data_IF_780514478150
#
_entry.id   IF_780514478150
#
_cell.length_a   1.000
_cell.length_b   1.000
_cell.length_c   1.000
_cell.angle_alpha   90.00
_cell.angle_beta   90.00
_cell.angle_gamma   90.00
#
_symmetry.space_group_name_H-M   'P 1'
#
loop_
_entity.id
_entity.type
_entity.pdbx_description
1 polymer ?
#
# COMPACT_ATOMS: atom_id res chain seq x y z
N UNK A 1 -0.13 18.04 10.62
CA UNK A 1 -1.09 16.90 9.95
C UNK A 1 -0.52 15.06 10.09
N UNK A 2 -0.92 14.05 10.29
CA UNK A 2 -0.39 12.96 10.17
C UNK A 2 -0.73 12.30 8.48
N UNK A 3 0.20 12.03 7.82
CA UNK A 3 -0.15 11.19 6.51
C UNK A 3 0.11 9.80 6.51
N UNK A 4 -1.17 8.85 6.25
CA UNK A 4 -1.13 7.85 6.49
C UNK A 4 -0.90 7.51 5.18
N UNK A 5 0.21 6.26 4.76
CA UNK A 5 0.30 5.55 3.66
C UNK A 5 -0.44 4.14 3.63
N UNK A 6 -1.20 3.50 2.81
CA UNK A 6 -1.68 2.00 3.21
C UNK A 6 -0.65 1.50 2.40
N UNK A 7 -0.39 0.29 3.11
CA UNK A 7 0.46 -0.61 2.19
C UNK A 7 -0.23 -1.58 1.14
N UNK A 8 0.72 -2.28 0.56
CA UNK A 8 -0.43 -3.10 -0.86
C UNK A 8 -0.86 -4.02 -0.17
N UNK A 9 -0.79 -4.53 0.89
CA UNK A 9 -1.60 -5.54 1.33
C UNK A 9 -3.23 -4.91 2.21
N UNK A 10 -2.94 -3.88 2.85
CA UNK A 10 -3.99 -2.78 3.61
C UNK A 10 -4.92 -2.59 2.03
N UNK A 11 -4.14 -2.14 1.05
CA UNK A 11 -4.69 -1.82 -0.02
C UNK A 11 -5.37 -2.92 -0.99
N UNK A 12 -5.04 -4.01 -1.22
CA UNK A 12 -6.19 -5.24 -1.30
C UNK A 12 -6.89 -5.82 -0.46
N UNK A 13 -6.95 -5.31 0.58
CA UNK A 13 -8.10 -5.51 1.78
C UNK A 13 -9.33 -4.50 1.54
N UNK A 14 -8.66 -3.32 1.51
CA UNK A 14 -9.31 -2.44 1.13
C UNK A 14 -10.60 -2.75 -0.36
N UNK A 15 -10.41 -2.92 -1.27
CA UNK A 15 -10.80 -3.21 -2.78
C UNK A 15 -11.50 -4.43 -2.84
N UNK A 16 -11.25 -5.43 -1.63
CA UNK A 16 -12.05 -6.95 -1.81
C UNK A 16 -12.44 -6.41 -0.24
N UNK A 17 -13.26 -5.11 -0.24
CA UNK A 17 -14.49 -4.22 0.71
C UNK A 17 -13.84 -5.00 2.41
N UNK A 18 -12.75 -5.28 2.92
CA UNK A 18 -12.69 -5.37 4.10
C UNK A 18 -12.99 -4.18 5.09
N UNK A 19 -14.15 -4.94 6.06
CA UNK A 19 -15.22 -3.67 6.57
C UNK A 19 -14.20 -2.94 7.90
N UNK A 20 -13.78 -3.41 8.90
CA UNK A 20 -12.84 -2.99 9.68
C UNK A 20 -11.63 -1.45 8.98
N UNK A 21 -10.86 -1.82 8.38
CA UNK A 21 -10.26 -1.01 7.01
C UNK A 21 -11.30 0.04 6.76
N UNK A 22 -12.33 -0.49 6.14
CA UNK A 22 -13.29 0.62 4.83
C UNK A 22 -14.00 1.80 6.22
N UNK A 23 -13.90 1.23 7.29
CA UNK A 23 -14.57 1.87 8.74
C UNK A 23 -13.67 2.90 8.72
N UNK A 24 -12.31 2.48 9.10
CA UNK A 24 -11.50 3.53 9.20
C UNK A 24 -11.24 4.87 8.84
N UNK A 25 -10.89 4.39 7.03
CA UNK A 25 -10.63 5.03 6.12
C UNK A 25 -11.82 6.01 5.90
N UNK A 26 -13.20 5.93 6.42
CA UNK A 26 -14.50 6.57 6.16
C UNK A 26 -14.62 7.57 7.03
N UNK A 27 -13.71 7.34 8.75
CA UNK A 27 -13.15 8.35 9.82
C UNK A 27 -11.84 9.04 9.65
N UNK A 28 -11.16 9.17 8.70
CA UNK A 28 -10.19 9.04 8.45
C UNK A 28 -10.48 10.62 7.06
N UNK A 29 -9.53 11.89 7.48
CA UNK A 29 -9.70 12.97 6.41
C UNK A 29 -9.17 12.48 5.13
N UNK A 30 -9.33 12.49 3.49
CA UNK A 30 -9.13 12.25 2.50
C UNK A 30 -7.85 12.54 2.39
N UNK A 31 -7.26 13.73 2.74
CA UNK A 31 -5.81 14.73 2.64
C UNK A 31 -5.00 14.09 3.45
N UNK A 32 -5.42 13.00 4.29
CA UNK A 32 -4.48 12.42 5.14
C UNK A 32 -4.03 10.53 4.58
N UNK A 33 -4.82 10.12 3.45
CA UNK A 33 -4.31 8.75 3.14
C UNK A 33 -3.89 9.19 1.93
N UNK A 34 -2.94 7.71 1.49
CA UNK A 34 -2.26 8.23 0.18
C UNK A 34 -1.84 6.77 0.04
N UNK A 35 -1.15 6.47 -1.23
CA UNK A 35 -0.49 4.91 -1.15
C UNK A 35 0.59 5.42 -2.06
N UNK A 36 1.13 4.69 -2.52
CA UNK A 36 2.83 4.62 -3.34
C UNK A 36 2.76 4.06 -4.43
N UNK A 37 3.29 5.24 -5.35
CA UNK A 37 3.51 4.15 -7.01
C UNK A 37 3.98 2.91 -6.60
N UNK A 38 4.88 2.42 -5.37
CA UNK A 38 5.40 1.14 -5.69
C UNK A 38 4.33 0.12 -5.20
N UNK A 39 3.45 0.39 -4.63
CA UNK A 39 1.56 -0.47 -4.10
C UNK A 39 1.00 -0.22 -5.28
N UNK A 40 0.73 0.92 -6.11
CA UNK A 40 -0.52 0.60 -7.59
C UNK A 40 0.60 -0.09 -8.53
N UNK A 41 1.63 0.10 -8.55
CA UNK A 41 2.69 -0.92 -9.50
C UNK A 41 2.14 -2.60 -9.24
N UNK A 42 2.41 -2.62 -7.27
CA UNK A 42 1.87 -4.37 -7.64
C UNK A 42 0.80 -4.47 -7.69
N UNK A 43 -0.37 -3.52 -7.96
CA UNK A 43 -1.77 -4.01 -7.90
C UNK A 43 -1.92 -4.25 -8.97
N UNK A 44 -1.35 -3.70 -9.99
CA UNK A 44 -1.34 -3.59 -11.54
C UNK A 44 -0.58 -4.91 -12.08
N UNK A 45 0.53 -4.62 -11.59
CA UNK A 45 1.01 -6.20 -12.35
C UNK A 45 0.78 -7.55 -11.75
N UNK A 46 -0.12 -7.43 -10.50
CA UNK A 46 -1.45 -8.39 -10.33
C UNK A 46 -2.38 -9.28 -10.98
N UNK A 47 -2.63 -7.54 -11.82
CA UNK A 47 -3.80 -7.70 -12.96
C UNK A 47 -3.27 -8.18 -14.37
N UNK A 48 -2.03 -7.74 -14.47
CA UNK A 48 -1.35 -7.99 -15.77
C UNK A 48 -1.14 -9.36 -15.87
N UNK A 49 -0.69 -9.90 -14.48
CA UNK A 49 -0.02 -11.37 -14.42
C UNK A 49 -1.88 -12.03 -14.64
N UNK A 50 -2.70 -12.60 -14.34
CA UNK A 50 -3.70 -12.46 -14.30
C UNK A 50 -4.58 -12.57 -15.65
N UNK A 51 -4.30 -11.39 -16.67
CA UNK A 51 -4.86 -10.82 -17.65
C UNK A 51 -3.69 -12.48 -18.84
N UNK A 52 -2.39 -12.52 -18.39
CA UNK A 52 -1.32 -13.30 -18.72
C UNK A 52 -1.61 -14.69 -18.68
N UNK A 53 -2.24 -15.19 -17.79
CA UNK A 53 -2.66 -16.62 -17.66
C UNK A 53 -3.84 -16.93 -18.04
N UNK A 54 -4.84 -16.18 -18.13
CA UNK A 54 -6.19 -16.50 -18.48
C UNK A 54 -5.97 -16.93 -20.44
N UNK A 55 -6.94 -18.43 -19.82
CA UNK A 55 -6.53 -18.83 -21.41
C UNK A 55 -7.94 -19.38 -22.05
N UNK A 56 -9.10 -19.11 -21.14
CA UNK A 56 -10.86 -19.63 -21.53
C UNK A 56 -11.33 -18.15 -21.71
N UNK A 57 -12.07 -18.47 -22.44
CA UNK A 57 -12.83 -16.98 -22.83
C UNK A 57 -13.62 -16.52 -21.54
N UNK A 58 -14.28 -16.97 -21.02
CA UNK A 58 -14.58 -16.35 -19.41
C UNK A 58 -13.71 -15.81 -18.60
N UNK A 59 -12.56 -16.80 -18.74
CA UNK A 59 -11.37 -16.57 -17.60
C UNK A 59 -10.58 -14.33 -18.16
N UNK A 60 -10.70 -14.71 -19.46
CA UNK A 60 -10.21 -13.34 -20.43
C UNK A 60 -11.04 -12.24 -19.62
N UNK A 61 -12.20 -12.37 -19.88
CA UNK A 61 -13.64 -11.41 -19.66
C UNK A 61 -13.11 -11.37 -18.39
N UNK A 62 -12.80 -11.71 -17.16
CA UNK A 62 -13.05 -11.83 -16.06
C UNK A 62 -11.49 -11.03 -15.38
N UNK A 63 -10.64 -11.16 -16.22
CA UNK A 63 -9.43 -10.82 -15.71
C UNK A 63 -9.29 -9.51 -16.61
N UNK A 64 -9.79 -8.71 -17.31
CA UNK A 64 -9.95 -7.72 -17.93
C UNK A 64 -10.66 -6.86 -17.44
N UNK A 65 -11.83 -7.53 -16.51
CA UNK A 65 -12.64 -6.31 -15.59
C UNK A 65 -12.24 -6.21 -14.67
N UNK A 66 -11.63 -7.11 -13.92
CA UNK A 66 -10.49 -6.77 -12.83
C UNK A 66 -9.54 -5.50 -12.86
N UNK A 67 -8.87 -5.78 -13.56
CA UNK A 67 -7.63 -4.92 -14.50
C UNK A 67 -8.46 -3.19 -14.66
N UNK A 68 -9.51 -3.67 -15.28
CA UNK A 68 -10.38 -1.90 -15.68
C UNK A 68 -11.01 -1.36 -13.93
N UNK A 69 -11.40 -2.52 -13.42
CA UNK A 69 -11.82 -1.73 -11.97
C UNK A 69 -10.61 -1.39 -10.86
N UNK A 70 -9.73 -2.39 -10.91
CA UNK A 70 -8.12 -1.85 -10.49
C UNK A 70 -8.10 -0.59 -11.07
N UNK A 71 -7.86 0.12 -12.24
CA UNK A 71 -7.34 1.17 -12.17
C UNK A 71 -8.29 2.00 -11.98
N UNK A 72 -10.01 1.84 -12.18
CA UNK A 72 -10.65 2.65 -11.33
C UNK A 72 -10.67 2.97 -9.70
N UNK A 73 -9.80 1.92 -9.45
CA UNK A 73 -10.13 1.84 -7.66
C UNK A 73 -8.66 3.04 -7.56
N UNK A 74 -7.25 2.99 -8.21
CA UNK A 74 -6.23 3.66 -7.90
C UNK A 74 -6.41 4.81 -8.21
N UNK A 75 -7.36 5.29 -9.16
CA UNK A 75 -7.78 6.66 -9.31
C UNK A 75 -8.19 7.47 -7.89
N UNK A 76 -8.85 6.80 -7.27
CA UNK A 76 -9.05 7.60 -5.92
C UNK A 76 -8.67 8.03 -4.97
N UNK A 77 -7.32 7.57 -5.27
CA UNK A 77 -5.94 7.94 -4.22
C UNK A 77 -5.14 8.64 -4.83
N UNK A 78 -4.32 9.58 -3.53
CA UNK A 78 -3.34 10.37 -3.86
C UNK A 78 -2.16 9.49 -3.81
N UNK A 79 -1.52 9.50 -5.23
CA UNK A 79 -0.20 8.19 -5.44
C UNK A 79 0.94 9.08 -5.08
N UNK A 80 1.56 8.58 -4.46
CA UNK A 80 3.48 9.54 -4.18
C UNK A 80 3.83 8.50 -4.75
N UNK A 81 4.65 10.06 -4.98
CA UNK A 81 5.72 8.73 -6.11
C UNK A 81 7.09 8.41 -5.83
N UNK A 82 7.68 7.70 -6.40
CA UNK A 82 8.99 7.53 -6.27
C UNK A 82 10.02 8.21 -6.79
N UNK A 83 10.24 9.36 -5.86
CA UNK A 83 11.15 10.55 -6.57
C UNK A 83 12.46 10.42 -5.70
N UNK A 84 13.36 10.94 -6.27
CA UNK A 84 14.74 11.63 -5.55
C UNK A 84 15.21 11.24 -3.75
N UNK A 85 14.04 11.99 -3.32
CA UNK A 85 13.73 11.99 -1.68
C UNK A 85 13.53 10.53 -1.68
N UNK A 86 13.03 9.89 -1.95
CA UNK A 86 12.50 8.50 -1.23
C UNK A 86 13.49 7.07 -2.33
N UNK A 87 14.55 7.58 -3.03
CA UNK A 87 15.58 7.23 -3.72
C UNK A 87 16.57 6.77 -2.47
N UNK A 88 17.07 8.21 -2.18
CA UNK A 88 18.09 8.38 -1.36
C UNK A 88 17.94 7.12 0.09
N UNK A 89 16.50 7.44 0.31
CA UNK A 89 15.96 6.99 1.77
C UNK A 89 16.40 5.55 1.32
N UNK A 90 16.04 4.89 0.57
CA UNK A 90 15.69 3.49 -0.12
C UNK A 90 17.48 2.84 -0.05
N UNK A 91 18.41 3.81 -0.89
CA UNK A 91 19.84 3.46 -0.56
C UNK A 91 20.24 3.48 0.71
N UNK A 92 19.82 4.29 1.93
CA UNK A 92 19.95 4.26 3.05
C UNK A 92 19.70 3.14 4.10
N UNK A 93 18.44 2.23 3.30
CA UNK A 93 17.82 1.19 3.92
C UNK A 93 18.88 0.03 3.72
N UNK A 94 19.05 0.15 2.86
CA UNK A 94 20.06 -0.79 1.91
C UNK A 94 21.32 -1.08 2.32
N UNK A 95 21.74 0.31 2.99
CA UNK A 95 23.58 0.55 3.65
C UNK A 95 23.14 -0.01 4.94
N UNK A 96 21.65 -0.08 5.59
CA UNK A 96 21.90 -0.34 7.11
C UNK A 96 21.74 -1.88 6.83
N UNK A 97 21.78 -2.76 5.49
CA UNK A 97 21.69 -4.03 5.16
C UNK A 97 20.49 -4.83 6.13
N UNK A 98 18.96 -3.88 6.37
CA UNK A 98 17.61 -4.32 6.39
C UNK A 98 16.90 -5.32 5.53
N UNK A 99 16.91 -6.30 5.85
CA UNK A 99 16.64 -7.95 5.39
C UNK A 99 15.03 -7.45 5.41
N UNK A 100 14.02 -6.85 4.72
CA UNK A 100 12.58 -6.69 4.23
C UNK A 100 12.36 -6.97 2.46
N UNK A 101 11.44 -7.19 2.05
CA UNK A 101 11.02 -7.32 1.18
C UNK A 101 11.38 -6.13 0.19
N UNK A 102 12.20 -5.87 -1.18
CA UNK A 102 12.66 -4.78 -1.91
C UNK A 102 10.99 -3.76 -1.98
N UNK A 103 9.67 -4.11 -2.18
CA UNK A 103 9.05 -3.63 -2.51
C UNK A 103 8.46 -2.82 -0.78
N UNK A 104 8.38 -3.74 0.10
CA UNK A 104 8.10 -2.76 1.06
C UNK A 104 9.20 -2.14 1.37
N UNK A 105 10.32 -2.10 1.31
CA UNK A 105 11.77 -1.13 1.60
C UNK A 105 11.59 0.18 0.63
N UNK A 106 10.91 -0.01 -0.29
CA UNK A 106 10.77 1.13 -1.15
C UNK A 106 9.27 1.84 -0.71
N UNK A 107 8.55 1.50 -0.24
CA UNK A 107 7.00 1.45 0.38
C UNK A 107 7.92 2.56 1.59
N UNK A 108 8.45 1.93 2.42
CA UNK A 108 9.23 2.77 3.43
C UNK A 108 9.83 3.89 3.35
N UNK A 109 10.27 3.96 2.60
CA UNK A 109 11.79 4.64 1.92
C UNK A 109 10.61 5.72 1.62
N UNK A 110 9.85 6.02 0.71
CA UNK A 110 8.83 7.17 0.58
C UNK A 110 7.94 7.44 1.92
N UNK A 111 7.76 6.49 2.80
CA UNK A 111 7.11 7.22 3.83
C UNK A 111 8.24 7.66 4.43
N UNK A 112 9.52 7.18 5.00
CA UNK A 112 10.18 8.26 5.42
C UNK A 112 10.49 9.68 4.87
N UNK A 113 10.98 9.99 3.57
CA UNK A 113 10.74 10.77 3.30
C UNK A 113 9.97 11.94 3.12
N UNK A 114 8.60 11.79 3.65
CA UNK A 114 7.08 12.30 3.51
C UNK A 114 6.83 12.33 4.88
N UNK A 115 7.62 12.00 6.23
CA UNK A 115 7.37 11.55 7.60
C UNK A 115 5.88 11.32 7.72
N UNK A 116 5.64 9.90 7.01
CA UNK A 116 4.35 9.46 7.06
C UNK A 116 4.11 8.18 7.56
N UNK A 117 3.13 7.90 7.95
CA UNK A 117 2.86 6.65 8.88
C UNK A 117 2.47 5.50 8.04
N UNK A 118 2.99 4.48 8.22
CA UNK A 118 2.48 3.52 7.10
C UNK A 118 1.43 2.25 8.07
N UNK A 119 0.32 2.03 7.20
CA UNK A 119 -0.52 1.32 7.65
C UNK A 119 -0.14 0.06 6.94
N UNK A 120 0.13 -0.37 8.28
CA UNK A 120 0.18 -2.58 7.46
C UNK A 120 -0.29 -3.34 8.47
N UNK A 121 -0.10 -4.40 8.12
CA UNK A 121 -0.33 -5.47 9.18
C UNK A 121 0.85 -6.31 9.29
N UNK A 122 2.38 -5.58 8.47
CA UNK A 122 3.35 -6.58 8.92
C UNK A 122 3.87 -5.83 9.85
N UNK A 123 3.58 -5.80 11.03
CA UNK A 123 4.54 -5.10 11.93
C UNK A 123 6.13 -5.89 12.05
N UNK A 124 6.22 -6.83 11.93
CA UNK A 124 7.69 -7.54 12.16
C UNK A 124 8.71 -6.68 11.20
N UNK A 125 8.54 -6.78 9.97
CA UNK A 125 9.26 -6.34 9.21
C UNK A 125 9.36 -4.82 9.36
N UNK A 126 8.42 -3.89 9.37
CA UNK A 126 8.49 -2.88 9.12
C UNK A 126 9.23 -2.11 10.62
N UNK A 127 8.79 -3.03 11.60
CA UNK A 127 9.44 -2.77 12.41
C UNK A 127 11.06 -2.55 12.30
N UNK A 128 11.83 -3.03 11.86
CA UNK A 128 13.24 -3.03 11.27
C UNK A 128 13.68 -1.85 11.01
N UNK A 129 12.89 -0.89 10.89
CA UNK A 129 13.07 0.37 9.99
C UNK A 129 13.39 1.12 11.45
N UNK A 130 14.23 2.00 11.89
CA UNK A 130 14.41 3.31 12.60
C UNK A 130 13.74 4.25 12.53
N UNK A 131 12.59 4.80 12.97
CA UNK A 131 12.05 5.78 12.55
C UNK A 131 10.59 5.90 11.80
N UNK A 132 10.54 4.89 11.34
CA UNK A 132 9.17 4.19 10.62
C UNK A 132 7.98 4.37 11.84
N UNK A 133 6.92 4.87 11.31
CA UNK A 133 5.74 4.66 12.36
C UNK A 133 4.62 3.70 11.58
N UNK A 134 4.22 3.37 12.73
CA UNK A 134 3.71 2.38 12.12
C UNK A 134 1.95 2.30 12.51
N UNK A 135 0.80 1.82 12.26
CA UNK A 135 -0.57 1.56 12.36
C UNK A 135 -0.83 0.48 11.54
N UNK A 136 -2.26 0.06 12.36
CA UNK A 136 -2.87 -1.68 11.45
C UNK A 136 -4.40 -1.30 11.82
N UNK A 137 -4.85 -1.00 10.60
CA UNK A 137 -6.83 -0.35 10.51
C UNK A 137 -7.09 -1.73 10.09
N UNK A 138 -6.48 -3.12 9.75
CA UNK A 138 -7.01 -4.26 9.46
C UNK A 138 -8.24 -5.08 11.16
N UNK A 139 -7.82 -4.47 11.94
CA UNK A 139 -8.73 -5.05 13.09
C UNK A 139 -9.30 -3.68 13.82
N UNK A 140 -10.53 -4.23 14.46
CA UNK A 140 -11.40 -2.91 15.23
C UNK A 140 -11.04 -2.96 16.31
N UNK A 141 -10.31 -1.15 16.46
CA UNK A 141 -9.97 -0.54 17.53
C UNK A 141 -11.04 -1.24 19.31
N UNK A 142 -10.32 -1.33 19.94
CA UNK A 142 -11.34 -1.46 21.29
C UNK A 142 -11.47 -0.26 21.39
N UNK A 143 -12.77 -0.12 22.30
CA UNK A 143 -13.44 1.40 22.54
C UNK A 143 -12.74 1.74 23.71
N UNK A 144 -11.86 3.12 23.57
CA UNK A 144 -11.65 3.54 25.02
C UNK A 144 -12.20 3.80 25.66
N UNK A 145 -12.00 3.85 26.97
CA UNK A 145 -13.47 3.84 27.93
C UNK A 145 -12.28 5.38 28.83
#
# INVERSE_FOLDING_TARGET
MTLYILDSDHLSLHQRGHEPLGKRLLATPPNQIAITATSAEELVRGRLSQIRRASQPQERVYAYYWFTQTLDFLHGFTVLSYDAQAEARFQSLLDQKIRIGSQDLKIAAIALSKKATVVTRNRQDFERITGLLLEDWSVFQALER
#
